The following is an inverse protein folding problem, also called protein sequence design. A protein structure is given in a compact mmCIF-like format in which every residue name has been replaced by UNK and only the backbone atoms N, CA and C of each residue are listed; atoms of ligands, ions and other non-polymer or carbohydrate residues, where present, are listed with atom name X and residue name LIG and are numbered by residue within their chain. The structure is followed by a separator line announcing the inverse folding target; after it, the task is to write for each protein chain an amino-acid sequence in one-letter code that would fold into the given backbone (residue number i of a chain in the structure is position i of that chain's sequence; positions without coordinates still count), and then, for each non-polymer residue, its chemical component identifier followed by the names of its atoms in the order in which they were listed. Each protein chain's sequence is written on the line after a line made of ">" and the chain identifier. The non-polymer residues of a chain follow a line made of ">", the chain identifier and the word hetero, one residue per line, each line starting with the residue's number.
data_IF_235867033762
#
_entry.id   IF_235867033762
#
_cell.length_a   1.000
_cell.length_b   1.000
_cell.length_c   1.000
_cell.angle_alpha   90.00
_cell.angle_beta   90.00
_cell.angle_gamma   90.00
#
_symmetry.space_group_name_H-M   'P 1'
#
loop_
_entity.id
_entity.type
_entity.pdbx_description
1 polymer ?
#
# COMPACT_ATOMS: atom_id res chain seq x y z
N UNK A 1 7.99 22.31 29.28
CA UNK A 1 8.73 21.26 28.56
C UNK A 1 7.32 21.46 27.17
N UNK A 2 8.74 20.96 26.09
CA UNK A 2 8.16 21.00 24.44
C UNK A 2 7.29 20.05 24.05
N UNK A 3 5.92 21.23 23.69
CA UNK A 3 4.77 19.81 23.82
C UNK A 3 4.50 19.60 22.11
N UNK A 4 5.98 19.44 21.81
CA UNK A 4 6.06 19.31 20.37
C UNK A 4 6.47 17.94 19.85
N UNK A 5 5.71 17.22 18.48
CA UNK A 5 6.24 16.19 18.37
C UNK A 5 6.03 15.90 16.52
N UNK A 6 7.30 15.13 16.35
CA UNK A 6 7.45 15.14 14.76
C UNK A 6 7.11 13.93 14.13
N UNK A 7 6.71 13.96 13.79
CA UNK A 7 5.65 12.74 12.61
C UNK A 7 5.92 12.93 11.16
N UNK A 8 6.24 11.79 10.51
CA UNK A 8 7.10 12.28 9.48
C UNK A 8 6.30 11.44 8.38
N UNK A 9 6.05 12.08 7.27
CA UNK A 9 4.76 11.50 6.00
C UNK A 9 5.76 11.28 5.05
N UNK A 10 4.88 10.80 3.53
CA UNK A 10 5.07 10.99 2.57
C UNK A 10 4.79 12.53 1.76
N UNK A 11 4.07 13.19 2.01
CA UNK A 11 4.00 14.72 1.25
C UNK A 11 2.35 14.13 0.59
N UNK A 12 2.35 15.55 0.17
CA UNK A 12 1.23 15.71 -0.71
C UNK A 12 -0.35 15.51 0.25
N UNK A 13 -1.02 14.35 -0.61
CA UNK A 13 -2.63 14.41 -0.77
C UNK A 13 -2.33 13.32 0.80
N UNK A 14 -1.13 12.57 0.60
CA UNK A 14 -0.87 11.61 1.93
C UNK A 14 -0.95 12.35 3.45
N UNK A 15 0.15 13.26 3.44
CA UNK A 15 0.27 14.25 4.66
C UNK A 15 -1.05 14.99 4.67
N UNK A 16 -1.84 15.52 3.86
CA UNK A 16 -2.76 16.13 4.05
C UNK A 16 -4.37 15.32 4.36
N UNK A 17 -4.43 13.68 4.17
CA UNK A 17 -5.17 12.64 4.69
C UNK A 17 -4.88 12.74 6.71
N UNK A 18 -3.52 12.54 6.44
CA UNK A 18 -3.32 12.18 8.46
C UNK A 18 -3.20 13.89 8.82
N UNK A 19 -3.30 14.84 8.19
CA UNK A 19 -3.34 16.05 9.12
C UNK A 19 -4.94 16.15 9.08
N UNK A 20 -5.62 15.84 8.45
CA UNK A 20 -7.02 16.01 9.21
C UNK A 20 -7.96 14.90 9.70
N UNK A 21 -7.31 13.96 9.21
CA UNK A 21 -7.91 12.75 10.13
C UNK A 21 -7.22 12.34 11.61
N UNK A 22 -5.73 12.61 11.63
CA UNK A 22 -5.12 12.15 12.98
C UNK A 22 -4.05 14.05 13.43
N UNK A 23 -3.48 14.66 12.65
CA UNK A 23 -2.45 15.55 13.67
C UNK A 23 -3.92 16.92 14.20
N UNK A 24 -4.75 17.17 13.58
CA UNK A 24 -5.51 18.22 13.28
C UNK A 24 -6.32 17.92 14.71
N UNK A 25 -7.20 16.98 14.83
CA UNK A 25 -7.67 16.57 15.59
C UNK A 25 -7.07 16.19 17.47
N UNK A 26 -6.00 15.87 16.76
CA UNK A 26 -4.90 15.51 18.30
C UNK A 26 -4.47 16.25 19.17
N UNK A 27 -4.07 17.71 18.17
CA UNK A 27 -3.80 18.77 18.99
C UNK A 27 -4.56 19.60 19.44
N UNK A 28 -6.06 19.36 18.94
CA UNK A 28 -6.97 20.04 19.38
C UNK A 28 -7.20 19.49 20.82
N UNK A 29 -7.13 18.76 21.03
CA UNK A 29 -7.72 17.53 22.10
C UNK A 29 -6.77 17.97 23.15
N UNK A 30 -4.94 17.88 22.95
CA UNK A 30 -3.98 17.57 23.65
C UNK A 30 -3.43 19.12 23.64
N UNK A 31 -3.23 20.09 22.79
CA UNK A 31 -2.63 20.88 22.68
C UNK A 31 -1.17 20.82 22.52
N UNK A 32 -0.86 19.42 21.75
CA UNK A 32 0.24 18.92 21.25
C UNK A 32 0.17 19.75 19.94
N UNK A 33 1.76 20.02 19.72
CA UNK A 33 2.01 20.77 18.39
C UNK A 33 2.72 19.33 17.41
N UNK A 34 2.12 19.25 16.28
CA UNK A 34 2.37 18.53 15.26
C UNK A 34 3.62 19.04 14.45
N UNK A 35 4.75 18.82 14.36
CA UNK A 35 5.65 18.75 12.80
C UNK A 35 5.70 18.22 12.12
N UNK A 36 4.79 18.43 10.67
CA UNK A 36 5.13 17.26 10.12
C UNK A 36 6.30 17.52 8.92
N UNK A 37 6.98 16.01 8.74
CA UNK A 37 8.28 15.58 7.88
C UNK A 37 7.80 15.44 6.68
N UNK A 38 8.38 15.64 5.60
CA UNK A 38 8.15 15.13 4.37
C UNK A 38 8.80 14.06 3.70
N UNK A 39 9.57 13.12 4.63
CA UNK A 39 10.66 12.57 4.25
C UNK A 39 10.64 11.52 4.35
N UNK A 40 9.49 10.28 4.12
CA UNK A 40 9.50 9.07 4.46
C UNK A 40 10.05 7.68 3.26
N UNK A 41 10.04 9.05 1.89
CA UNK A 41 10.96 7.80 1.13
C UNK A 41 12.62 7.62 1.17
N UNK A 42 13.37 8.75 2.57
CA UNK A 42 14.36 8.56 2.53
C UNK A 42 14.28 7.96 4.48
N UNK A 43 13.13 7.40 5.00
CA UNK A 43 13.04 7.52 6.40
C UNK A 43 14.53 6.03 7.16
N UNK A 44 14.13 5.18 6.44
CA UNK A 44 14.95 4.09 6.59
C UNK A 44 16.77 4.04 6.92
N UNK A 45 17.13 5.05 5.57
CA UNK A 45 18.71 6.01 5.47
C UNK A 45 18.74 6.74 6.88
N UNK A 46 18.10 7.56 7.14
CA UNK A 46 18.03 8.52 7.67
C UNK A 46 18.19 8.06 9.51
N UNK A 47 16.92 7.34 9.84
CA UNK A 47 16.80 6.79 11.28
C UNK A 47 18.08 5.86 11.43
N UNK A 48 19.04 5.17 10.46
CA UNK A 48 20.20 4.41 10.60
C UNK A 48 21.32 5.34 11.13
N UNK A 49 20.91 6.81 10.51
CA UNK A 49 22.18 7.83 10.57
C UNK A 49 21.80 8.60 11.99
N UNK A 50 20.37 8.81 12.40
CA UNK A 50 20.23 9.46 13.89
C UNK A 50 20.70 8.91 14.59
N UNK A 51 20.46 7.13 14.65
CA UNK A 51 20.88 6.43 15.63
C UNK A 51 22.28 6.20 15.67
N UNK A 52 23.26 6.71 14.56
CA UNK A 52 24.93 6.28 14.82
C UNK A 52 25.12 7.50 15.54
N UNK A 53 24.26 8.75 15.02
CA UNK A 53 24.74 9.66 15.69
C UNK A 53 24.11 9.96 17.40
N UNK A 54 23.28 9.09 18.05
CA UNK A 54 22.52 9.26 19.13
C UNK A 54 21.71 10.44 19.14
N UNK A 55 21.11 10.63 18.30
CA UNK A 55 20.47 11.76 17.89
C UNK A 55 18.97 11.56 17.19
N UNK A 56 18.25 10.67 17.66
CA UNK A 56 16.70 11.09 17.16
C UNK A 56 15.97 12.32 17.51
N UNK A 57 15.88 12.63 16.47
CA UNK A 57 14.93 14.03 16.18
C UNK A 57 13.19 13.41 15.81
N UNK A 58 12.93 12.57 15.34
CA UNK A 58 11.38 11.81 15.33
C UNK A 58 10.80 11.11 15.81
N UNK A 59 9.60 11.26 16.29
CA UNK A 59 9.27 10.59 17.14
C UNK A 59 8.16 9.68 16.74
N UNK A 60 7.75 9.25 15.63
CA UNK A 60 6.50 8.87 14.67
C UNK A 60 6.89 9.00 13.29
N UNK A 61 7.34 7.37 12.75
CA UNK A 61 7.29 7.18 11.61
C UNK A 61 6.99 6.66 10.27
N UNK A 62 6.04 7.78 9.35
CA UNK A 62 5.32 6.70 8.84
C UNK A 62 6.32 6.02 7.45
N UNK A 63 6.11 4.54 7.42
CA UNK A 63 6.74 3.70 6.19
C UNK A 63 5.55 2.94 6.03
N UNK A 64 6.49 2.03 4.41
CA UNK A 64 6.01 0.98 4.27
C UNK A 64 6.29 -0.62 5.13
N UNK A 65 5.37 -1.36 4.62
CA UNK A 65 5.81 -2.42 5.93
C UNK A 65 6.73 -3.07 5.63
N UNK A 66 7.44 -3.40 4.59
CA UNK A 66 8.56 -4.22 4.31
C UNK A 66 10.05 -3.25 5.11
N UNK A 67 10.02 -2.58 4.69
CA UNK A 67 11.38 -1.02 5.64
C UNK A 67 10.66 -0.80 7.04
N UNK A 68 9.57 -0.94 7.54
CA UNK A 68 9.25 -1.33 9.11
C UNK A 68 10.01 -2.49 9.49
N UNK A 69 9.79 -3.95 8.72
CA UNK A 69 10.14 -4.99 8.63
C UNK A 69 12.13 -4.68 9.16
N UNK A 70 12.10 -4.27 8.16
CA UNK A 70 13.95 -4.17 8.51
C UNK A 70 14.36 -3.19 9.86
N UNK A 71 13.69 -2.48 10.03
CA UNK A 71 14.24 -1.44 10.86
C UNK A 71 13.68 -2.17 12.02
N UNK A 72 12.87 -2.96 12.06
CA UNK A 72 12.52 -3.34 13.66
C UNK A 72 13.91 -4.79 13.86
N UNK A 73 14.21 -5.33 12.82
CA UNK A 73 15.31 -6.46 12.94
C UNK A 73 16.73 -5.95 13.45
N UNK A 74 16.84 -4.53 12.60
CA UNK A 74 17.85 -3.88 12.97
C UNK A 74 18.01 -3.25 14.63
N UNK A 75 16.52 -3.23 15.37
CA UNK A 75 16.19 -2.94 16.74
C UNK A 75 16.35 -1.08 16.51
N UNK A 76 15.93 -0.36 15.38
CA UNK A 76 15.41 1.14 15.60
C UNK A 76 13.96 1.19 15.62
N UNK A 77 13.47 0.41 15.82
CA UNK A 77 11.61 0.68 15.82
C UNK A 77 11.49 0.31 17.47
N UNK A 78 10.58 0.27 17.91
CA UNK A 78 10.11 0.06 18.90
C UNK A 78 9.10 -1.25 18.68
N UNK A 79 8.99 -2.53 19.90
CA UNK A 79 8.18 -3.32 19.75
C UNK A 79 6.90 -3.03 20.06
N UNK A 80 6.10 -3.04 19.74
CA UNK A 80 4.39 -2.52 19.85
C UNK A 80 3.64 -4.04 20.54
N UNK A 81 3.14 -3.92 21.48
CA UNK A 81 1.93 -4.90 22.03
C UNK A 81 0.70 -4.21 21.60
N UNK A 82 0.10 -4.91 20.28
CA UNK A 82 -1.10 -4.36 19.39
C UNK A 82 -2.14 -3.78 21.10
N UNK A 83 -2.66 -4.74 22.20
CA UNK A 83 -3.51 -5.35 22.76
C UNK A 83 -3.32 -4.03 24.16
N UNK A 84 -2.23 -3.50 24.33
CA UNK A 84 -1.90 -2.82 25.64
C UNK A 84 -1.55 -1.41 24.74
N UNK A 85 -0.95 -1.15 23.29
CA UNK A 85 -0.43 0.19 22.86
C UNK A 85 -1.16 0.47 22.04
N UNK A 86 -2.31 0.03 21.08
CA UNK A 86 -3.11 0.39 19.82
C UNK A 86 -4.75 0.54 20.69
N UNK A 87 -5.18 1.26 19.95
CA UNK A 87 -6.47 1.18 20.63
C UNK A 87 -7.58 0.03 19.87
N UNK A 88 -8.63 -0.10 21.13
CA UNK A 88 -9.79 -1.38 20.85
C UNK A 88 -10.24 -0.93 20.20
N UNK A 89 -11.14 -2.23 19.47
CA UNK A 89 -12.20 -1.91 18.60
C UNK A 89 -13.19 -1.64 19.58
N UNK A 90 -14.79 -1.71 18.63
CA UNK A 90 -15.78 -1.37 18.70
C UNK A 90 -16.37 -2.85 19.50
N UNK A 91 -17.28 -3.15 21.00
CA UNK A 91 -17.08 -4.07 21.80
C UNK A 91 -16.40 -4.92 21.74
N UNK A 92 -15.23 -3.82 22.54
CA UNK A 92 -14.50 -4.96 23.54
C UNK A 92 -13.34 -5.87 22.68
N UNK A 93 -13.17 -5.49 21.11
CA UNK A 93 -12.67 -6.75 20.35
C UNK A 93 -11.21 -6.26 20.49
N UNK A 94 -10.05 -7.05 20.79
CA UNK A 94 -8.55 -6.39 21.08
C UNK A 94 -8.17 -6.17 19.66
N UNK A 95 -6.93 -5.16 19.68
CA UNK A 95 -6.70 -4.77 18.49
C UNK A 95 -5.95 -5.42 17.83
N UNK A 96 -5.67 -6.78 18.26
CA UNK A 96 -4.70 -8.05 17.65
C UNK A 96 -5.93 -8.36 16.59
N UNK A 97 -7.02 -8.83 16.92
CA UNK A 97 -7.77 -9.60 16.19
C UNK A 97 -8.48 -8.64 15.34
N UNK A 98 -8.81 -7.01 15.85
CA UNK A 98 -9.51 -6.48 14.58
C UNK A 98 -8.45 -5.99 13.46
N UNK A 99 -7.09 -5.70 13.89
CA UNK A 99 -5.72 -5.60 13.04
C UNK A 99 -5.50 -6.90 11.94
N UNK A 100 -5.44 -8.33 12.64
CA UNK A 100 -5.47 -9.79 12.05
C UNK A 100 -3.84 -9.49 11.24
N UNK A 101 -4.37 -10.16 10.07
CA UNK A 101 -3.07 -9.91 9.18
C UNK A 101 -2.45 -9.37 9.11
N UNK A 102 -2.89 -7.91 9.18
CA UNK A 102 -2.12 -6.27 8.79
C UNK A 102 -1.34 -6.28 9.94
N UNK A 103 -1.07 -6.53 10.79
CA UNK A 103 0.02 -6.86 11.80
C UNK A 103 1.19 -8.04 11.67
N UNK A 104 1.86 -7.39 10.28
CA UNK A 104 3.22 -7.91 9.50
C UNK A 104 4.59 -8.31 10.37
N UNK A 105 4.87 -7.41 11.53
CA UNK A 105 5.67 -7.16 12.15
C UNK A 105 5.24 -6.98 13.49
N UNK A 106 6.45 -6.94 14.75
CA UNK A 106 6.05 -6.49 15.83
C UNK A 106 6.22 -4.93 16.07
N UNK A 107 6.64 -4.41 15.06
CA UNK A 107 7.51 -3.25 15.23
C UNK A 107 6.14 -2.27 14.58
N UNK A 108 5.70 -2.70 14.01
CA UNK A 108 4.55 -2.53 12.99
C UNK A 108 3.45 -1.89 12.99
N UNK A 109 2.84 -0.77 13.01
CA UNK A 109 1.30 -0.09 12.95
C UNK A 109 0.69 0.01 11.86
N UNK A 110 -0.35 -0.90 11.33
CA UNK A 110 -0.69 -0.83 10.60
C UNK A 110 -1.64 0.43 10.37
N UNK A 111 -2.00 1.11 8.99
CA UNK A 111 -2.54 2.23 9.09
C UNK A 111 -3.25 2.02 7.84
N UNK A 112 -3.21 2.27 6.62
CA UNK A 112 -3.55 1.97 5.67
C UNK A 112 -3.68 1.09 4.45
N UNK A 113 -4.36 0.51 4.06
CA UNK A 113 -4.46 -0.92 2.76
C UNK A 113 -3.98 0.06 1.44
N UNK A 114 -3.19 0.23 1.15
CA UNK A 114 -3.15 0.88 -0.96
C UNK A 114 -2.90 -0.65 -1.42
N UNK A 115 -3.55 -0.52 -3.23
CA UNK A 115 -2.99 -1.72 -3.53
C UNK A 115 -2.71 -1.19 -5.00
N UNK A 116 -2.17 -2.46 -5.72
CA UNK A 116 -1.45 -2.12 -6.85
C UNK A 116 -2.47 -3.19 -7.85
N UNK A 117 -2.98 -2.71 -8.85
CA UNK A 117 -4.05 -3.04 -9.63
C UNK A 117 -3.82 -2.46 -11.25
N UNK A 118 -4.89 -2.97 -12.10
CA UNK A 118 -5.05 -2.63 -13.49
C UNK A 118 -5.87 -1.80 -13.50
N UNK A 119 -5.82 -0.62 -14.01
CA UNK A 119 -6.45 0.27 -14.44
C UNK A 119 -6.73 -0.16 -16.24
N UNK A 120 -8.61 0.36 -16.82
CA UNK A 120 -8.64 -0.30 -18.24
C UNK A 120 -9.43 1.01 -18.49
N UNK A 121 -9.14 1.25 -19.92
CA UNK A 121 -9.98 2.26 -21.12
C UNK A 121 -11.19 1.83 -21.12
N UNK A 122 -12.60 1.94 -20.32
CA UNK A 122 -13.87 1.71 -21.07
C UNK A 122 -14.06 1.88 -22.15
N UNK A 123 -13.66 2.83 -22.83
CA UNK A 123 -14.09 3.41 -24.54
C UNK A 123 -13.64 2.61 -25.67
N UNK A 124 -12.02 1.42 -25.12
CA UNK A 124 -11.24 1.16 -26.05
C UNK A 124 -11.34 -0.49 -26.02
N UNK A 125 -11.71 -0.99 -24.26
CA UNK A 125 -11.95 -1.99 -24.40
C UNK A 125 -12.66 -3.22 -24.73
N UNK A 126 -13.66 -2.53 -26.06
CA UNK A 126 -14.90 -3.49 -26.50
C UNK A 126 -16.07 -3.37 -25.55
N UNK A 127 -16.91 -4.41 -26.15
CA UNK A 127 -18.61 -4.24 -25.53
C UNK A 127 -18.24 -5.56 -24.09
N UNK A 128 -16.95 -5.71 -23.85
CA UNK A 128 -17.45 -6.69 -22.74
C UNK A 128 -16.17 -6.21 -22.12
N UNK A 129 -16.78 -5.91 -20.66
CA UNK A 129 -15.62 -5.17 -19.77
C UNK A 129 -14.74 -6.18 -19.05
N UNK A 130 -13.14 -5.93 -19.09
CA UNK A 130 -12.75 -6.64 -18.24
C UNK A 130 -13.17 -6.95 -16.43
N UNK A 131 -12.77 -8.07 -15.95
CA UNK A 131 -13.46 -8.73 -14.60
C UNK A 131 -11.91 -8.40 -13.68
N UNK A 132 -11.34 -9.46 -14.55
CA UNK A 132 -10.12 -10.26 -13.48
C UNK A 132 -8.80 -9.18 -14.22
N UNK A 133 -7.66 -9.24 -13.13
CA UNK A 133 -5.88 -8.70 -13.88
C UNK A 133 -5.52 -10.23 -14.80
N UNK A 134 -6.35 -11.20 -14.71
CA UNK A 134 -6.09 -12.38 -15.73
C UNK A 134 -6.34 -12.09 -17.47
N UNK A 135 -7.31 -10.92 -17.38
CA UNK A 135 -8.19 -10.36 -18.70
C UNK A 135 -6.54 -9.62 -19.39
N UNK A 136 -5.80 -8.71 -18.63
CA UNK A 136 -4.86 -8.27 -19.14
C UNK A 136 -3.83 -9.40 -20.45
N UNK A 137 -4.13 -10.96 -19.50
CA UNK A 137 -2.78 -11.54 -20.76
C UNK A 137 -3.82 -12.40 -21.99
N UNK A 138 -5.23 -11.81 -22.06
CA UNK A 138 -6.06 -12.47 -22.76
C UNK A 138 -6.02 -11.24 -24.04
N UNK A 139 -4.59 -11.25 -25.21
CA UNK A 139 -4.56 -10.43 -25.86
C UNK A 139 -5.96 -10.48 -27.28
N UNK A 140 -6.58 -11.95 -27.15
CA UNK A 140 -7.10 -11.93 -28.45
C UNK A 140 -8.82 -11.33 -28.07
N UNK A 141 -9.24 -11.23 -26.85
CA UNK A 141 -10.44 -11.15 -26.05
C UNK A 141 -10.48 -9.12 -26.34
N UNK A 142 -9.01 -8.74 -25.57
CA UNK A 142 -8.55 -7.18 -25.55
C UNK A 142 -7.29 -7.28 -26.23
N UNK A 143 -7.64 -6.88 -27.38
CA UNK A 143 -6.30 -6.63 -28.33
C UNK A 143 -6.44 -5.09 -28.21
N UNK A 144 -4.50 -4.83 -27.92
CA UNK A 144 -3.93 -3.29 -27.66
C UNK A 144 -2.69 -3.36 -26.71
N UNK A 145 -2.40 -2.33 -26.63
CA UNK A 145 -1.16 -2.49 -25.71
C UNK A 145 -1.58 -2.18 -24.05
N UNK A 146 -0.93 -2.81 -23.40
CA UNK A 146 -0.96 -2.99 -22.01
C UNK A 146 0.46 -2.08 -21.15
N UNK A 147 0.05 -1.49 -20.03
CA UNK A 147 1.86 -1.06 -19.01
C UNK A 147 1.87 -2.01 -17.88
N UNK A 148 3.10 -2.53 -17.61
CA UNK A 148 3.45 -3.42 -16.80
C UNK A 148 4.75 -2.77 -15.78
N UNK A 149 4.49 -2.50 -14.67
CA UNK A 149 6.12 -2.19 -14.33
C UNK A 149 7.44 -3.07 -14.60
N UNK A 150 8.47 -2.21 -14.79
CA UNK A 150 9.68 -2.96 -15.01
C UNK A 150 10.51 -3.89 -14.28
N UNK A 151 9.79 -4.08 -13.30
CA UNK A 151 10.59 -5.09 -11.86
C UNK A 151 9.68 -6.34 -11.75
N UNK A 152 10.05 -7.14 -10.93
CA UNK A 152 9.25 -8.17 -10.55
C UNK A 152 8.38 -8.31 -9.92
N UNK A 153 8.25 -7.71 -8.68
CA UNK A 153 7.24 -7.24 -7.98
C UNK A 153 5.53 -7.23 -8.75
N UNK A 154 4.70 -7.51 -8.22
CA UNK A 154 3.40 -7.81 -9.11
C UNK A 154 3.32 -8.53 -10.21
N UNK A 155 4.29 -8.58 -11.18
CA UNK A 155 4.08 -8.96 -12.02
C UNK A 155 4.01 -10.62 -12.19
N UNK A 156 5.21 -11.27 -11.37
CA UNK A 156 5.46 -12.69 -10.93
C UNK A 156 4.66 -13.36 -10.35
N UNK A 157 3.61 -12.07 -9.32
CA UNK A 157 2.37 -12.83 -8.77
C UNK A 157 1.34 -12.96 -9.88
N UNK A 158 0.74 -12.10 -10.44
CA UNK A 158 -0.50 -11.82 -11.52
C UNK A 158 0.12 -13.14 -12.32
N UNK A 159 1.46 -13.04 -13.18
CA UNK A 159 1.70 -14.26 -14.22
C UNK A 159 1.08 -15.99 -13.43
N UNK A 160 1.56 -16.24 -12.25
CA UNK A 160 1.37 -17.24 -11.82
C UNK A 160 -0.05 -17.53 -11.28
N UNK A 161 -1.29 -16.37 -10.84
CA UNK A 161 -2.31 -16.72 -10.46
C UNK A 161 -2.81 -16.73 -11.88
N UNK A 162 -2.83 -16.22 -12.86
CA UNK A 162 -3.33 -16.25 -14.64
C UNK A 162 -2.77 -17.07 -14.83
N UNK A 163 -1.75 -18.03 -14.43
CA UNK A 163 -1.49 -19.34 -15.19
C UNK A 163 -2.39 -20.67 -14.00
N UNK A 164 -3.40 -20.23 -13.07
CA UNK A 164 -4.03 -21.19 -12.65
C UNK A 164 -3.49 -21.34 -11.34
N UNK A 165 -2.36 -20.81 -10.69
CA UNK A 165 -2.10 -21.12 -9.28
C UNK A 165 -3.00 -20.16 -8.10
N UNK A 166 -3.64 -21.35 -7.23
CA UNK A 166 -3.92 -20.76 -6.54
C UNK A 166 -3.11 -19.53 -5.67
N UNK A 167 -4.08 -18.53 -5.53
CA UNK A 167 -3.46 -17.00 -4.62
C UNK A 167 -2.35 -18.00 -3.45
N UNK A 168 -2.97 -18.81 -2.36
CA UNK A 168 -2.39 -19.16 -1.26
C UNK A 168 -1.08 -20.20 -1.50
N UNK A 169 -0.81 -20.18 -2.62
CA UNK A 169 0.44 -21.69 -3.22
C UNK A 169 1.48 -20.28 -4.22
N UNK A 170 0.81 -18.86 -4.51
CA UNK A 170 1.94 -18.27 -5.13
C UNK A 170 3.48 -17.76 -4.82
N UNK A 171 3.92 -18.12 -3.80
CA UNK A 171 4.78 -17.79 -3.29
C UNK A 171 5.73 -19.22 -2.96
N UNK A 172 4.89 -20.28 -2.56
CA UNK A 172 6.00 -21.33 -2.82
C UNK A 172 5.84 -22.13 -4.02
N UNK A 173 5.45 -21.42 -4.66
CA UNK A 173 5.96 -21.86 -6.06
C UNK A 173 6.88 -21.18 -6.44
N UNK A 174 7.25 -19.51 -6.59
CA UNK A 174 7.79 -18.91 -6.73
C UNK A 174 9.39 -18.66 -6.42
N UNK A 175 9.05 -19.87 -4.61
CA UNK A 175 10.51 -19.99 -4.76
C UNK A 175 11.23 -21.09 -5.22
N UNK A 176 10.53 -21.82 -6.42
CA UNK A 176 11.39 -22.80 -7.11
C UNK A 176 11.63 -22.79 -8.49
N UNK A 177 12.34 -23.03 -9.09
CA UNK A 177 12.81 -23.11 -10.86
C UNK A 177 11.88 -23.12 -11.38
N UNK A 178 11.09 -24.05 -11.12
CA UNK A 178 10.10 -24.60 -11.99
C UNK A 178 8.81 -23.14 -12.34
N UNK A 179 8.38 -23.10 -11.17
CA UNK A 179 7.28 -21.74 -11.06
C UNK A 179 8.16 -20.70 -11.63
N UNK A 180 9.45 -19.99 -11.41
CA UNK A 180 9.97 -18.85 -11.87
C UNK A 180 10.06 -18.84 -13.45
N UNK A 181 10.23 -20.06 -14.28
CA UNK A 181 10.27 -19.85 -15.52
C UNK A 181 8.97 -20.27 -15.92
N UNK A 182 8.24 -20.87 -15.04
CA UNK A 182 6.50 -21.00 -15.25
C UNK A 182 6.04 -19.59 -15.12
N UNK A 183 6.46 -18.76 -14.55
CA UNK A 183 5.66 -17.11 -14.09
C UNK A 183 6.03 -16.41 -15.58
N UNK A 184 8.02 -16.38 -15.94
CA UNK A 184 8.04 -15.93 -17.07
C UNK A 184 7.25 -16.46 -18.33
N UNK A 185 7.34 -17.55 -18.68
CA UNK A 185 6.69 -18.33 -19.77
C UNK A 185 5.24 -17.45 -19.96
N UNK A 186 4.81 -17.35 -18.84
CA UNK A 186 3.18 -16.49 -18.71
C UNK A 186 3.66 -14.88 -19.34
N UNK A 187 4.51 -14.14 -18.76
CA UNK A 187 4.44 -13.06 -19.01
C UNK A 187 5.00 -12.78 -20.50
N UNK A 188 5.62 -14.01 -21.05
CA UNK A 188 6.25 -14.26 -22.38
C UNK A 188 4.91 -14.23 -23.46
N UNK A 189 4.08 -14.88 -23.10
CA UNK A 189 2.85 -14.76 -23.86
C UNK A 189 1.93 -12.99 -24.72
N UNK A 190 3.04 -12.03 -23.30
CA UNK A 190 1.47 -10.81 -23.72
C UNK A 190 3.66 -9.45 -23.88
N UNK A 191 4.66 -10.36 -24.28
CA UNK A 191 5.48 -9.15 -23.85
C UNK A 191 6.00 -8.39 -24.73
N UNK A 192 5.35 -8.21 -25.69
CA UNK A 192 5.38 -7.53 -27.27
C UNK A 192 4.27 -7.05 -27.71
N UNK A 193 3.53 -6.83 -26.28
CA UNK A 193 1.96 -6.19 -26.20
C UNK A 193 2.41 -5.35 -24.94
N UNK A 194 3.41 -4.98 -24.10
CA UNK A 194 3.75 -4.39 -23.08
C UNK A 194 4.71 -3.36 -23.24
N UNK A 195 3.97 -2.23 -22.60
CA UNK A 195 5.32 -0.85 -22.13
C UNK A 195 5.00 -0.95 -21.45
N UNK A 196 6.54 -1.24 -20.64
CA UNK A 196 7.39 -1.42 -19.35
C UNK A 196 7.40 -0.08 -18.41
N UNK A 197 7.41 0.20 -17.43
CA UNK A 197 7.40 1.08 -17.18
C UNK A 197 7.83 1.43 -15.63
N UNK A 198 9.10 2.39 -15.32
CA UNK A 198 9.63 2.39 -14.25
C UNK A 198 8.69 2.81 -12.49
N UNK A 199 7.72 3.87 -13.21
CA UNK A 199 7.66 4.46 -12.47
C UNK A 199 5.75 4.38 -12.13
N UNK A 200 5.03 4.12 -11.15
CA UNK A 200 3.39 4.05 -11.12
C UNK A 200 2.55 5.33 -11.51
N UNK A 201 3.51 6.55 -11.33
CA UNK A 201 3.03 7.84 -12.37
C UNK A 201 3.04 7.72 -13.74
N UNK A 202 3.81 6.93 -14.44
CA UNK A 202 3.71 6.88 -15.52
C UNK A 202 2.28 6.33 -16.07
N UNK A 203 1.84 4.94 -15.95
CA UNK A 203 0.68 4.55 -16.50
C UNK A 203 -0.71 5.52 -16.15
N UNK A 204 -0.82 6.24 -15.52
CA UNK A 204 -2.21 6.76 -15.58
C UNK A 204 -2.20 7.99 -17.08
N UNK A 205 -1.11 8.08 -17.33
CA UNK A 205 -0.55 9.17 -18.43
C UNK A 205 -0.64 8.25 -20.08
N UNK A 206 -0.02 6.92 -19.61
CA UNK A 206 -0.61 5.96 -21.15
C UNK A 206 -2.11 5.61 -21.16
N UNK A 207 -2.68 5.91 -19.89
CA UNK A 207 -4.07 5.28 -20.23
C UNK A 207 -5.04 6.51 -20.84
N UNK A 208 -4.79 7.81 -20.22
CA UNK A 208 -5.19 9.33 -20.63
C UNK A 208 -5.21 9.45 -21.94
N UNK A 209 -4.00 9.01 -22.08
CA UNK A 209 -3.98 9.12 -23.81
C UNK A 209 -4.56 8.06 -24.90
N UNK A 210 -4.61 7.11 -24.24
CA UNK A 210 -5.21 5.75 -25.08
C UNK A 210 -4.00 5.02 -25.11
N UNK A 211 -3.13 5.46 -25.23
CA UNK A 211 -1.60 4.70 -25.98
C UNK A 211 -1.56 2.93 -25.43
N UNK A 212 -2.36 2.98 -23.88
CA UNK A 212 -2.85 1.97 -23.65
C UNK A 212 -4.33 1.17 -23.16
N UNK A 213 -4.76 0.17 -23.24
CA UNK A 213 -6.19 -0.26 -23.42
C UNK A 213 -6.06 -0.43 -21.54
N UNK A 214 -4.98 -1.12 -20.76
CA UNK A 214 -4.94 -1.54 -19.69
C UNK A 214 -3.95 -1.26 -19.31
N UNK A 215 -3.57 -0.70 -17.66
CA UNK A 215 -1.91 -0.39 -17.19
C UNK A 215 -2.27 -0.71 -15.97
N UNK A 216 -1.20 -0.95 -15.26
CA UNK A 216 -0.71 -1.42 -13.88
C UNK A 216 -0.51 -0.53 -13.03
N UNK A 217 -0.93 0.06 -11.92
CA UNK A 217 -0.65 1.30 -11.11
C UNK A 217 -1.32 1.23 -9.75
N UNK A 218 -0.99 2.28 -8.67
CA UNK A 218 -1.47 2.03 -7.33
C UNK A 218 -3.12 2.68 -7.15
N UNK A 219 -4.17 1.94 -7.01
CA UNK A 219 -5.32 2.34 -6.94
C UNK A 219 -5.68 4.03 -6.38
N UNK A 220 -5.21 4.81 -5.98
CA UNK A 220 -4.89 6.04 -5.94
C UNK A 220 -4.52 6.41 -7.11
N UNK A 221 -3.52 6.15 -7.82
CA UNK A 221 -3.51 7.19 -9.19
C UNK A 221 -4.69 6.98 -9.98
N UNK A 222 -5.23 5.74 -9.79
CA UNK A 222 -6.44 5.15 -10.85
C UNK A 222 -7.71 6.31 -10.29
N UNK A 223 -7.50 6.21 -9.54
CA UNK A 223 -8.75 7.32 -8.24
C UNK A 223 -8.85 8.76 -9.02
N UNK A 224 -7.88 8.93 -8.58
CA UNK A 224 -7.63 10.36 -9.28
C UNK A 224 -7.93 10.38 -11.01
N UNK A 225 -7.55 9.66 -11.73
CA UNK A 225 -7.45 9.67 -12.99
C UNK A 225 -8.77 9.64 -13.74
N UNK A 226 -9.56 8.87 -12.34
CA UNK A 226 -11.23 8.29 -12.69
C UNK A 226 -12.33 9.24 -11.93
N UNK A 227 -12.18 9.84 -11.27
CA UNK A 227 -12.40 10.83 -10.24
C UNK A 227 -12.32 12.46 -10.28
N UNK A 228 -11.11 12.80 -10.52
CA UNK A 228 -10.69 13.76 -10.35
C UNK A 228 -10.45 14.21 -11.81
N UNK A 229 -9.53 13.53 -12.89
CA UNK A 229 -9.70 13.79 -14.08
C UNK A 229 -10.65 13.34 -15.05
N UNK A 230 -12.00 12.86 -14.69
CA UNK A 230 -12.50 12.22 -15.20
C UNK A 230 -12.28 11.66 -16.57
N UNK A 231 -11.81 11.09 -16.74
CA UNK A 231 -11.22 9.90 -17.89
C UNK A 231 -11.96 8.42 -17.71
N UNK A 232 -12.26 8.15 -19.17
CA UNK A 232 -13.06 7.09 -19.34
C UNK A 232 -12.80 5.89 -18.92
N UNK A 233 -12.00 5.61 -17.59
CA UNK A 233 -11.23 4.51 -17.13
C UNK A 233 -11.93 3.67 -15.74
N UNK A 234 -12.02 2.39 -15.81
CA UNK A 234 -12.13 1.71 -14.66
C UNK A 234 -11.27 0.83 -14.27
N UNK A 235 -11.27 0.28 -12.62
CA UNK A 235 -10.59 -0.59 -12.00
C UNK A 235 -10.72 -1.77 -11.82
N UNK A 236 -9.91 -2.13 -12.08
CA UNK A 236 -10.00 -4.09 -12.04
C UNK A 236 -9.99 -4.03 -10.47
N UNK A 237 -10.52 -4.98 -9.71
CA UNK A 237 -10.57 -5.26 -8.10
C UNK A 237 -9.65 -6.84 -7.78
N UNK A 238 -10.43 -8.02 -8.99
CA UNK A 238 -10.23 -9.14 -8.95
C UNK A 238 -8.45 -9.35 -9.11
N UNK A 239 -8.01 -9.82 -8.46
CA UNK A 239 -6.39 -10.12 -8.45
C UNK A 239 -5.58 -9.03 -8.25
N UNK A 240 -5.74 -8.16 -7.40
CA UNK A 240 -4.98 -6.97 -6.77
C UNK A 240 -4.26 -7.51 -5.72
N UNK A 241 -3.27 -6.82 -6.00
CA UNK A 241 -2.04 -7.06 -4.76
C UNK A 241 -2.01 -5.83 -3.59
N UNK A 242 -2.39 -6.34 -2.18
CA UNK A 242 -2.31 -5.82 -1.49
C UNK A 242 -1.41 -5.32 -0.86
N UNK A 243 -1.29 -3.79 -0.29
CA UNK A 243 0.53 -3.47 0.34
C UNK A 243 0.01 -2.83 1.64
N UNK A 244 0.73 -2.56 2.41
CA UNK A 244 0.67 -1.89 4.02
C UNK A 244 1.74 -0.96 4.27
N UNK A 245 1.04 0.61 4.42
CA UNK A 245 1.42 1.71 5.10
C UNK A 245 1.06 2.26 6.36
N UNK A 246 2.00 2.37 7.26
CA UNK A 246 1.83 2.38 8.30
C UNK A 246 3.01 3.14 9.45
N UNK A 247 3.14 2.81 10.52
CA UNK A 247 3.98 3.49 11.13
C UNK A 247 4.99 2.74 11.93
N UNK A 248 6.04 2.99 12.20
CA UNK A 248 6.91 2.68 13.67
C UNK A 248 7.01 3.69 14.41
N UNK A 249 7.76 3.66 16.06
CA UNK A 249 8.20 4.25 16.62
C UNK A 249 9.39 3.65 17.06
N UNK A 250 10.63 5.35 16.33
CA UNK A 250 11.70 5.06 16.82
C UNK A 250 12.09 4.37 18.46
N UNK A 251 13.51 3.28 17.91
CA UNK A 251 13.64 3.47 19.86
C UNK A 251 14.56 4.18 19.99
N UNK A 252 15.04 4.08 21.37
CA UNK A 252 16.22 5.03 22.01
C UNK A 252 15.40 6.54 21.80
N UNK A 253 14.40 6.98 21.76
CA UNK A 253 13.69 8.00 22.43
C UNK A 253 13.57 7.84 23.92
N UNK A 254 13.37 9.20 24.76
CA UNK A 254 13.73 9.36 25.40
C UNK A 254 11.95 8.81 26.51
N UNK A 255 12.05 8.44 27.60
CA UNK A 255 10.43 7.87 28.00
C UNK A 255 9.05 9.49 27.81
N UNK A 256 9.50 10.28 28.17
CA UNK A 256 8.80 11.33 27.99
C UNK A 256 8.00 10.92 26.24
N UNK A 257 8.92 11.19 25.39
CA UNK A 257 8.87 11.25 24.00
C UNK A 257 7.99 9.88 23.34
N UNK A 258 8.76 8.91 24.11
CA UNK A 258 8.00 8.00 23.90
C UNK A 258 6.96 7.50 24.23
N UNK A 259 6.43 8.03 25.32
CA UNK A 259 4.67 7.94 26.04
C UNK A 259 3.98 9.04 25.18
N UNK A 260 4.38 10.10 24.72
CA UNK A 260 3.68 11.19 23.52
C UNK A 260 3.17 10.44 22.31
N UNK A 261 4.47 9.42 22.05
CA UNK A 261 4.23 9.04 20.96
C UNK A 261 3.23 7.96 21.15
N UNK A 262 3.38 7.23 21.74
CA UNK A 262 2.45 6.34 21.91
C UNK A 262 0.76 6.64 21.99
N UNK A 263 0.74 7.68 23.63
CA UNK A 263 -0.40 8.02 23.13
C UNK A 263 -0.86 8.63 21.54
N UNK A 264 -0.44 9.49 20.94
CA UNK A 264 -0.98 9.96 19.44
C UNK A 264 -0.90 8.76 18.92
N UNK A 265 -0.36 7.42 18.98
CA UNK A 265 -0.53 6.10 18.08
C UNK A 265 -2.08 5.58 18.65
N UNK A 266 -2.12 5.64 19.61
CA UNK A 266 -3.21 5.05 20.66
C UNK A 266 -4.54 6.06 20.10
N UNK A 267 -4.29 7.62 20.01
CA UNK A 267 -5.66 8.11 19.41
C UNK A 267 -5.52 8.16 17.86
N UNK A 268 -4.56 7.89 16.86
CA UNK A 268 -5.09 7.43 15.68
C UNK A 268 -5.20 6.39 15.57
N UNK A 269 -5.12 5.02 16.03
CA UNK A 269 -5.49 3.86 15.66
C UNK A 269 -7.02 3.77 16.03
N UNK A 270 -7.61 4.15 16.61
CA UNK A 270 -9.07 3.95 16.95
C UNK A 270 -10.00 3.82 15.76
N UNK A 271 -10.87 3.08 15.38
CA UNK A 271 -11.63 2.70 14.65
C UNK A 271 -12.06 4.03 13.94
N UNK A 272 -12.60 5.06 14.01
CA UNK A 272 -13.28 6.05 13.90
C UNK A 272 -12.32 6.89 12.74
N UNK A 273 -11.09 7.08 13.80
CA UNK A 273 -9.72 8.00 12.83
C UNK A 273 -9.60 7.41 11.60
N UNK A 274 -8.76 5.93 11.67
CA UNK A 274 -8.67 5.06 10.13
C UNK A 274 -9.55 5.21 9.38
N UNK A 275 -10.97 5.41 9.90
CA UNK A 275 -11.95 5.44 8.82
C UNK A 275 -11.86 6.65 8.39
N UNK A 276 -11.57 7.69 9.24
CA UNK A 276 -11.30 9.37 8.71
C UNK A 276 -10.56 9.59 7.50
N UNK A 277 -9.39 8.85 7.45
CA UNK A 277 -8.75 9.10 6.40
C UNK A 277 -8.78 8.60 5.16
N UNK A 278 -9.84 7.77 4.86
CA UNK A 278 -9.89 7.24 3.79
C UNK A 278 -11.42 8.09 3.34
N UNK A 279 -11.83 9.23 3.51
CA UNK A 279 -12.48 10.44 3.12
C UNK A 279 -11.77 11.63 2.69
N UNK A 280 -10.31 11.76 2.85
CA UNK A 280 -9.28 12.17 2.19
C UNK A 280 -8.49 11.66 0.89
N UNK A 281 -8.29 10.00 0.97
CA UNK A 281 -7.49 9.68 -0.17
C UNK A 281 -8.19 8.18 -0.18
N UNK A 282 -8.04 7.46 -1.57
CA UNK A 282 -8.73 6.15 -1.51
C UNK A 282 -8.00 5.23 -1.28
N UNK A 283 -7.50 4.97 0.31
CA UNK A 283 -6.55 3.94 0.75
C UNK A 283 -7.75 3.59 1.50
N UNK A 284 -8.02 1.77 2.05
CA UNK A 284 -8.57 1.27 2.76
C UNK A 284 -8.09 1.35 4.44
N UNK A 285 -8.77 1.47 5.24
CA UNK A 285 -8.42 1.84 6.78
C UNK A 285 -7.90 0.02 6.87
N UNK A 286 -6.99 -0.40 7.59
CA UNK A 286 -6.13 -1.36 7.90
C UNK A 286 -6.51 -2.42 9.39
N UNK A 287 -8.17 -1.87 9.88
CA UNK A 287 -9.05 -2.30 10.77
C UNK A 287 -9.96 -2.86 10.00
N UNK A 288 -10.22 -3.96 10.30
CA UNK A 288 -11.43 -4.27 10.21
C UNK A 288 -13.09 -3.71 10.92
N UNK A 289 -13.03 -2.97 11.91
CA UNK A 289 -13.55 -2.60 12.09
C UNK A 289 -14.21 -0.93 11.56
N UNK A 290 -12.80 -0.63 11.27
CA UNK A 290 -12.88 0.85 10.46
C UNK A 290 -13.93 0.85 8.80
N UNK A 291 -13.65 -0.40 8.45
CA UNK A 291 -14.17 -0.41 7.02
C UNK A 291 -15.48 0.14 6.83
N UNK A 292 -16.57 -0.61 7.58
CA UNK A 292 -17.71 -0.08 7.62
C UNK A 292 -17.88 0.76 7.15
N UNK A 293 -17.45 2.21 8.43
CA UNK A 293 -17.11 3.81 8.54
C UNK A 293 -16.88 4.29 7.58
N UNK A 294 -16.44 3.76 6.27
CA UNK A 294 -15.90 4.62 5.31
C UNK A 294 -16.84 5.38 4.62
N UNK A 295 -16.86 6.32 4.33
CA UNK A 295 -17.90 7.76 4.45
C UNK A 295 -17.70 8.27 3.08
N UNK A 296 -18.13 9.63 2.53
CA UNK A 296 -18.02 10.38 1.05
C UNK A 296 -16.65 10.87 1.24
N UNK A 297 -15.87 11.11 0.58
CA UNK A 297 -14.70 11.62 0.24
C UNK A 297 -15.11 13.46 0.64
N UNK A 298 -13.98 13.92 1.48
CA UNK A 298 -14.65 15.33 2.09
C UNK A 298 -14.80 16.36 1.00
N UNK A 299 -14.02 16.37 0.07
CA UNK A 299 -14.30 17.25 -1.17
C UNK A 299 -14.70 17.17 -2.56
N UNK A 300 -14.52 15.68 -2.96
CA UNK A 300 -15.60 15.60 -4.03
C UNK A 300 -17.24 14.91 -3.55
N UNK A 301 -17.43 14.49 -2.29
CA UNK A 301 -18.75 14.28 -2.05
C UNK A 301 -19.28 12.42 -2.81
N UNK A 302 -17.95 12.17 -3.27
CA UNK A 302 -18.48 10.52 -3.37
C UNK A 302 -18.14 9.95 -2.46
N UNK A 303 -18.99 8.52 -2.51
CA UNK A 303 -19.24 7.22 -1.97
C UNK A 303 -17.35 6.59 -1.92
N UNK A 304 -16.76 6.58 -1.31
CA UNK A 304 -15.63 6.02 -0.77
C UNK A 304 -15.36 4.63 -0.87
N UNK A 305 -16.50 3.89 -0.38
CA UNK A 305 -16.40 2.63 -0.08
C UNK A 305 -15.69 1.97 -1.91
N UNK A 306 -16.82 2.05 -2.46
CA UNK A 306 -16.43 1.02 -3.53
C UNK A 306 -14.88 1.64 -4.18
N UNK A 307 -13.84 2.17 -3.92
CA UNK A 307 -12.95 2.69 -4.08
C UNK A 307 -11.31 2.14 -3.26
N UNK A 308 -12.31 1.35 -1.91
CA UNK A 308 -11.47 1.13 -1.51
C UNK A 308 -10.78 -0.57 -1.54
N UNK A 309 -9.16 -0.62 -1.05
CA UNK A 309 -8.68 -2.30 -1.61
C UNK A 309 -9.55 -2.60 -0.30
N UNK A 310 -10.01 -2.49 0.56
CA UNK A 310 -10.39 -3.22 2.03
C UNK A 310 -12.00 -3.32 1.86
N UNK A 311 -12.60 -2.77 0.67
CA UNK A 311 -14.07 -2.85 0.70
C UNK A 311 -14.24 -4.45 0.87
N UNK A 312 -15.13 -5.52 1.43
CA UNK A 312 -15.13 -6.63 1.42
C UNK A 312 -15.86 -7.34 0.19
N UNK A 313 -15.77 -6.45 -1.22
CA UNK A 313 -16.98 -7.02 -2.13
C UNK A 313 -15.32 -6.75 -2.94
N UNK A 314 -14.30 -5.74 -3.01
CA UNK A 314 -12.62 -5.86 -3.57
C UNK A 314 -12.10 -6.80 -3.18
N UNK A 315 -12.00 -7.38 -1.81
CA UNK A 315 -11.28 -8.43 -0.86
C UNK A 315 -11.36 -9.65 -1.61
N UNK A 316 -12.45 -10.27 -2.40
CA UNK A 316 -13.00 -11.61 -2.33
C UNK A 316 -11.53 -12.27 -3.27
N UNK A 317 -10.60 -11.62 -4.22
CA UNK A 317 -9.68 -12.60 -4.91
C UNK A 317 -8.29 -11.56 -4.45
N UNK A 318 -8.31 -10.76 -3.63
CA UNK A 318 -7.26 -10.16 -3.25
C UNK A 318 -6.03 -10.87 -2.28
N UNK A 319 -4.30 -10.20 -2.69
CA UNK A 319 -3.90 -11.03 -1.80
C UNK A 319 -2.86 -10.10 -0.89
N UNK A 320 -2.21 -10.34 0.13
CA UNK A 320 -1.45 -9.40 0.72
C UNK A 320 0.22 -10.18 -0.12
N UNK A 321 1.01 -8.92 -0.60
CA UNK A 321 2.25 -9.35 -0.52
C UNK A 321 2.83 -9.92 0.69
N UNK A 322 4.09 -10.94 -0.19
CA UNK A 322 4.52 -11.84 0.79
C UNK A 322 6.01 -10.77 1.23
N UNK A 323 6.08 -10.01 2.46
CA UNK A 323 7.06 -9.12 2.62
C UNK A 323 8.68 -10.28 3.16
N UNK A 324 8.12 -11.13 3.35
CA UNK A 324 9.53 -12.13 3.90
C UNK A 324 10.07 -12.22 2.31
N UNK A 325 9.05 -13.02 1.51
CA UNK A 325 9.57 -13.64 0.85
C UNK A 325 10.11 -12.63 -0.46
N UNK A 326 10.09 -11.37 -0.60
CA UNK A 326 10.34 -10.25 -1.55
C UNK A 326 11.75 -9.69 -0.54
N UNK A 327 11.86 -10.22 0.51
CA UNK A 327 12.80 -9.62 1.98
C UNK A 327 14.51 -10.63 1.22
N UNK A 328 14.00 -11.73 0.86
CA UNK A 328 14.64 -13.06 0.76
C UNK A 328 15.14 -12.93 -0.68
N UNK A 329 14.49 -12.46 -1.73
CA UNK A 329 14.38 -13.46 -2.99
C UNK A 329 14.53 -12.03 -4.02
N UNK A 330 14.18 -10.42 -3.94
CA UNK A 330 14.29 -9.73 -4.58
C UNK A 330 15.27 -9.75 -5.32
N UNK A 331 16.81 -9.62 -5.19
CA UNK A 331 18.01 -8.83 -5.87
C UNK A 331 17.88 -10.28 -6.73
N UNK A 332 17.65 -11.48 -6.44
CA UNK A 332 17.71 -12.44 -7.22
C UNK A 332 16.57 -12.59 -8.75
N UNK A 333 15.19 -12.34 -8.21
CA UNK A 333 14.26 -12.06 -9.29
C UNK A 333 14.40 -10.73 -9.87
N UNK A 334 15.23 -9.62 -9.76
CA UNK A 334 15.48 -8.31 -10.14
C UNK A 334 16.01 -8.10 -11.46
N UNK A 335 17.49 -9.05 -10.80
CA UNK A 335 18.84 -9.91 -12.12
C UNK A 335 17.98 -10.15 -13.00
N UNK A 336 16.75 -11.33 -12.33
CA UNK A 336 16.46 -12.84 -13.68
C UNK A 336 15.27 -11.52 -14.29
N UNK A 337 15.12 -10.71 -14.05
CA UNK A 337 13.58 -9.90 -14.45
C UNK A 337 14.37 -8.88 -15.50
N UNK A 338 15.11 -8.24 -15.31
CA UNK A 338 16.18 -7.36 -16.31
C UNK A 338 16.51 -8.13 -17.18
N UNK A 339 17.29 -9.26 -16.93
CA UNK A 339 18.09 -10.19 -18.14
C UNK A 339 16.69 -10.48 -18.69
N UNK A 340 15.86 -11.29 -18.55
CA UNK A 340 14.58 -11.25 -19.43
C UNK A 340 13.74 -10.59 -20.19
N UNK A 341 13.87 -8.73 -19.62
CA UNK A 341 13.82 -7.83 -20.58
C UNK A 341 14.60 -6.94 -21.69
N UNK A 342 15.88 -8.07 -21.58
CA UNK A 342 17.07 -7.40 -22.49
C UNK A 342 17.09 -8.47 -23.56
N UNK A 343 15.87 -10.13 -23.59
CA UNK A 343 15.83 -10.52 -24.47
C UNK A 343 14.66 -10.13 -25.61
#
# INVERSE_FOLDING_TARGET
>A
MSSEMTIVSWGGAYSKSQLKAYHEPYSAITGVTILNDESSGTATAKLRAMNEANNITWDVVDVEAGPAMQLCDEGLAMVIDPDTMLARAPNDVSAADDFGDMLVSECFIPQIVYSTTFGYRTDLVGSTAPTSVCDVFDIAAYPGKRSLFSYPINNMEWALLCDGVAKADIYDVLETSDGQDRAFAKLDTIRDHVIWVDAGSTTPQLLADGEVIMGATYNGRLFALIEEQKQPVAMIWDGQVMDLDGWIIPAGLSPERQARALDYIMFATDTTRLADQSKWIPYGPARKSSAPLVGKHAELGIDMAPHMPTNPVNLERAFLMNYSFWADYRDDFDAKFQAWLAK
#
